data_IF_676953670967
#
_entry.id   IF_676953670967
#
_cell.length_a   1.000
_cell.length_b   1.000
_cell.length_c   1.000
_cell.angle_alpha   90.00
_cell.angle_beta   90.00
_cell.angle_gamma   90.00
#
_symmetry.space_group_name_H-M   'P 1'
#
loop_
_entity.id
_entity.type
_entity.pdbx_description
1 polymer ?
#
# COMPACT_ATOMS: atom_id res chain seq x y z
N UNK A 1 17.50 -10.41 22.03
CA UNK A 1 16.36 -10.01 20.42
C UNK A 1 15.42 -8.58 20.66
N UNK A 2 16.18 -7.68 20.56
CA UNK A 2 15.76 -6.00 20.45
C UNK A 2 14.91 -5.83 19.53
N UNK A 3 13.75 -5.96 20.46
CA UNK A 3 12.51 -5.39 19.47
C UNK A 3 12.63 -4.16 19.59
N UNK A 4 12.65 -3.54 18.32
CA UNK A 4 12.76 -2.14 17.72
C UNK A 4 10.94 -2.02 17.67
N UNK A 5 10.10 -1.70 18.14
CA UNK A 5 8.83 -1.70 17.75
C UNK A 5 8.90 -0.47 16.95
N UNK A 6 9.62 0.35 16.41
CA UNK A 6 9.68 1.49 15.08
C UNK A 6 9.71 0.86 13.55
N UNK A 7 10.18 -0.37 13.45
CA UNK A 7 10.34 -1.40 12.38
C UNK A 7 8.68 -1.85 12.30
N UNK A 8 7.45 -1.38 12.56
CA UNK A 8 6.30 -2.33 12.01
C UNK A 8 5.16 -1.24 11.77
N UNK A 9 6.00 0.08 11.34
CA UNK A 9 5.33 1.41 11.15
C UNK A 9 5.91 1.96 9.39
N UNK A 10 5.96 1.02 8.63
CA UNK A 10 6.34 2.07 7.48
C UNK A 10 4.93 2.26 6.61
N UNK A 11 3.98 3.32 7.87
CA UNK A 11 3.36 3.78 7.24
C UNK A 11 2.95 4.64 5.91
N UNK A 12 1.83 3.70 4.71
CA UNK A 12 1.49 4.01 4.05
C UNK A 12 1.29 5.34 3.86
N UNK A 13 2.36 6.08 3.09
CA UNK A 13 2.46 7.69 2.52
C UNK A 13 1.29 7.65 0.87
N UNK A 14 0.90 8.83 1.10
CA UNK A 14 0.27 8.93 -0.34
C UNK A 14 0.87 10.02 -1.54
N UNK A 15 0.37 9.64 -2.29
CA UNK A 15 1.03 10.28 -3.29
C UNK A 15 2.72 9.97 -3.43
N UNK A 16 2.99 8.74 -2.80
CA UNK A 16 4.12 8.22 -2.91
C UNK A 16 4.25 6.58 -4.04
N UNK A 17 5.63 6.48 -4.48
CA UNK A 17 5.71 5.47 -5.55
C UNK A 17 6.09 4.21 -4.70
N UNK A 18 5.31 3.04 -5.17
CA UNK A 18 5.61 1.92 -4.35
C UNK A 18 5.95 0.79 -5.46
N UNK A 19 6.72 0.10 -5.49
CA UNK A 19 7.02 -1.54 -6.20
C UNK A 19 6.57 -2.25 -5.43
N UNK A 20 5.57 -2.95 -6.81
CA UNK A 20 4.61 -4.52 -6.88
C UNK A 20 6.41 -5.13 -6.43
N UNK A 21 6.01 -6.36 -5.30
CA UNK A 21 6.61 -7.72 -4.92
C UNK A 21 7.17 -8.88 -6.64
N UNK A 22 6.02 -9.13 -7.32
CA UNK A 22 6.09 -10.23 -8.40
C UNK A 22 6.39 -9.00 -9.86
N UNK A 23 5.49 -8.49 -10.57
CA UNK A 23 5.68 -7.87 -11.50
C UNK A 23 6.69 -6.71 -11.59
N UNK A 24 7.03 -5.94 -10.61
CA UNK A 24 8.00 -5.30 -10.40
C UNK A 24 7.45 -3.84 -10.65
N UNK A 25 6.22 -3.70 -11.14
CA UNK A 25 5.74 -2.06 -11.58
C UNK A 25 5.77 -1.62 -10.29
N UNK A 26 5.36 -0.39 -11.17
CA UNK A 26 5.36 1.09 -10.03
C UNK A 26 3.98 1.66 -10.28
N UNK A 27 3.58 2.05 -9.26
CA UNK A 27 1.95 2.44 -8.14
C UNK A 27 2.49 3.65 -7.72
N UNK A 28 1.10 4.34 -7.35
CA UNK A 28 1.27 5.95 -6.79
C UNK A 28 -0.05 5.24 -6.09
N UNK A 29 0.06 5.88 -4.66
CA UNK A 29 -0.70 5.83 -3.25
C UNK A 29 -1.51 6.83 -3.60
N UNK A 30 -3.14 7.17 -3.49
CA UNK A 30 -3.77 8.20 -4.25
C UNK A 30 -4.78 8.51 -3.02
N UNK A 31 -5.57 7.38 -2.32
CA UNK A 31 -6.30 7.25 -1.03
C UNK A 31 -6.61 7.13 -0.26
N UNK A 32 -6.78 6.84 1.13
CA UNK A 32 -6.94 6.51 2.19
C UNK A 32 -8.42 6.06 2.21
N UNK A 33 -8.75 4.76 2.52
CA UNK A 33 -10.50 4.24 2.43
C UNK A 33 -10.14 3.20 3.33
N UNK A 34 -11.42 2.79 3.64
CA UNK A 34 -11.98 1.39 4.21
C UNK A 34 -13.04 0.69 2.71
N UNK A 35 -12.53 -0.87 3.69
CA UNK A 35 -13.40 -1.56 2.48
C UNK A 35 -13.98 -2.80 3.64
N UNK A 36 -15.18 -3.38 3.13
CA UNK A 36 -15.68 -4.50 3.60
C UNK A 36 -15.22 -5.80 3.59
N UNK A 37 -14.66 -6.23 4.57
CA UNK A 37 -14.03 -7.61 4.79
C UNK A 37 -14.54 -8.73 5.74
N UNK A 38 -15.83 -9.56 5.06
CA UNK A 38 -16.17 -10.31 5.88
C UNK A 38 -17.29 -9.31 6.97
N UNK A 39 -17.64 -8.40 6.64
CA UNK A 39 -19.14 -7.39 7.50
C UNK A 39 -18.06 -7.01 8.49
N UNK A 40 -16.66 -6.84 8.00
CA UNK A 40 -15.68 -6.13 9.10
C UNK A 40 -15.11 -4.44 7.97
N UNK A 41 -15.14 -3.61 8.88
CA UNK A 41 -14.75 -2.21 7.81
C UNK A 41 -12.84 -2.21 8.47
N UNK A 42 -12.38 -3.16 7.25
CA UNK A 42 -10.87 -2.26 7.19
C UNK A 42 -9.98 -1.48 6.29
N UNK A 43 -9.29 -0.92 7.02
CA UNK A 43 -8.29 0.19 6.51
C UNK A 43 -7.75 -0.27 4.58
N UNK A 44 -8.20 0.30 3.83
CA UNK A 44 -7.46 -0.28 2.38
C UNK A 44 -6.73 1.46 1.90
N UNK A 45 -6.26 1.22 0.81
CA UNK A 45 -5.49 2.47 0.02
C UNK A 45 -6.16 1.95 -1.31
N UNK A 46 -6.19 3.35 -1.72
CA UNK A 46 -6.23 3.45 -3.27
C UNK A 46 -4.90 3.58 -4.34
N UNK A 47 -4.56 3.29 -5.22
CA UNK A 47 -3.86 3.42 -5.83
C UNK A 47 -3.40 3.39 -7.08
N UNK A 48 -2.78 3.63 -8.29
CA UNK A 48 -2.86 2.88 -9.81
C UNK A 48 -1.43 2.84 -10.68
N UNK A 49 -1.32 2.33 -11.43
CA UNK A 49 -0.37 2.68 -11.92
C UNK A 49 0.49 3.34 -12.41
N UNK A 50 1.61 3.83 -12.83
CA UNK A 50 2.12 5.78 -13.38
C UNK A 50 1.48 5.42 -14.87
N UNK A 51 1.34 4.57 -15.60
CA UNK A 51 0.93 4.35 -17.07
C UNK A 51 -0.32 4.46 -17.76
N UNK A 52 -1.66 4.31 -16.33
CA UNK A 52 -2.59 4.61 -16.79
C UNK A 52 -3.60 5.11 -15.55
N UNK A 53 -4.99 5.64 -15.81
CA UNK A 53 -5.56 6.11 -14.81
C UNK A 53 -6.59 4.88 -14.45
N UNK A 54 -6.49 3.64 -13.99
CA UNK A 54 -7.49 2.57 -13.31
C UNK A 54 -6.92 2.65 -11.94
N UNK A 55 -8.05 2.46 -11.09
CA UNK A 55 -7.77 2.55 -9.88
C UNK A 55 -7.89 1.10 -8.98
N UNK A 56 -7.04 0.74 -8.38
CA UNK A 56 -6.61 -0.23 -7.56
C UNK A 56 -7.35 -0.24 -6.14
N UNK A 57 -7.60 -1.19 -5.08
CA UNK A 57 -8.19 -1.01 -4.34
C UNK A 57 -7.53 -2.35 -3.51
N UNK A 58 -6.38 -1.57 -2.58
CA UNK A 58 -6.04 -3.09 -1.48
C UNK A 58 -6.26 -2.53 -0.46
N UNK A 59 -6.02 -3.83 1.07
CA UNK A 59 -5.74 -3.89 2.49
C UNK A 59 -4.48 -3.39 2.82
N UNK A 60 -4.68 -2.41 3.78
CA UNK A 60 -3.19 -1.92 4.81
C UNK A 60 -2.23 -2.83 4.29
N UNK A 61 -2.62 -4.13 5.61
CA UNK A 61 -1.71 -5.36 5.57
C UNK A 61 -1.18 -5.97 4.61
N UNK A 62 -1.97 -6.24 3.00
CA UNK A 62 -1.71 -6.64 2.12
C UNK A 62 -0.41 -5.87 1.06
N UNK A 63 -1.20 -4.40 1.22
CA UNK A 63 -0.22 -3.39 0.79
C UNK A 63 1.12 -3.50 1.28
N UNK A 64 1.31 -3.11 2.15
CA UNK A 64 2.75 -3.49 2.96
C UNK A 64 3.43 -4.69 2.65
N UNK A 65 2.64 -5.87 2.54
CA UNK A 65 3.49 -7.42 2.39
C UNK A 65 3.92 -7.27 1.07
N UNK A 66 3.20 -6.64 0.15
CA UNK A 66 3.30 -7.01 -1.07
C UNK A 66 4.07 -5.59 -2.29
N UNK A 67 4.27 -4.19 -1.44
CA UNK A 67 4.81 -3.17 -1.70
C UNK A 67 5.89 -2.64 -1.32
N UNK A 68 6.89 -2.18 -1.81
CA UNK A 68 8.12 -1.88 -0.88
C UNK A 68 7.91 -0.12 -1.76
N UNK A 69 8.25 0.83 -0.64
CA UNK A 69 8.41 2.06 -1.01
C UNK A 69 9.83 2.50 -2.36
N UNK A 70 9.60 3.13 -2.73
CA UNK A 70 10.63 3.40 -3.75
C UNK A 70 11.20 4.50 -3.13
N UNK A 71 12.48 4.53 -2.76
CA UNK A 71 13.28 5.43 -2.50
C UNK A 71 14.32 6.41 -3.76
N UNK A 72 13.60 6.94 -3.84
CA UNK A 72 13.52 8.32 -4.70
C UNK A 72 13.57 9.22 -4.21
#
# INVERSE_FOLDING_TARGET
>A
MDYNPLAFFNMIELNKTYTHYKNKESYTTLYFCKIQENDIWVNAIVYKPNNCEELFVRAYKEFEEKFTKSNK
#
